data_IF_835012328895
#
_entry.id   IF_835012328895
#
_cell.length_a   1.000
_cell.length_b   1.000
_cell.length_c   1.000
_cell.angle_alpha   90.00
_cell.angle_beta   90.00
_cell.angle_gamma   90.00
#
_symmetry.space_group_name_H-M   'P 1'
#
loop_
_entity.id
_entity.type
_entity.pdbx_description
1 polymer ?
#
# COMPACT_ATOMS: atom_id res chain seq x y z
N UNK A 1 7.28 20.21 -5.85
CA UNK A 1 8.20 19.25 -6.37
C UNK A 1 7.74 17.82 -6.50
N UNK A 2 7.52 17.35 -7.28
CA UNK A 2 6.84 15.93 -8.01
C UNK A 2 8.23 14.98 -7.52
N UNK A 3 8.40 13.99 -7.12
CA UNK A 3 9.58 12.95 -7.39
C UNK A 3 9.47 12.54 -8.63
N UNK A 4 8.64 12.17 -9.13
CA UNK A 4 8.75 11.38 -10.72
C UNK A 4 9.10 12.39 -11.48
N UNK A 5 9.31 13.65 -11.15
CA UNK A 5 9.43 14.78 -12.13
C UNK A 5 10.88 14.96 -12.55
N UNK A 6 11.82 14.51 -11.53
CA UNK A 6 12.98 15.09 -10.91
C UNK A 6 13.83 14.02 -11.81
N UNK A 7 14.81 14.43 -12.88
CA UNK A 7 15.66 13.41 -13.49
C UNK A 7 16.38 12.32 -12.54
N UNK A 8 16.47 11.35 -13.37
CA UNK A 8 16.90 10.19 -12.51
C UNK A 8 18.51 10.70 -11.93
N UNK A 9 19.44 10.70 -13.36
CA UNK A 9 20.65 11.34 -12.16
C UNK A 9 20.43 12.35 -10.68
N UNK A 10 19.48 13.03 -11.00
CA UNK A 10 19.47 13.82 -9.69
C UNK A 10 18.50 13.55 -8.30
N UNK A 11 17.81 11.97 -8.75
CA UNK A 11 16.88 11.08 -7.77
C UNK A 11 18.33 10.50 -7.23
N UNK A 12 19.26 9.70 -7.67
CA UNK A 12 20.31 9.49 -7.16
C UNK A 12 21.51 9.92 -6.37
N UNK A 13 21.41 11.11 -7.04
CA UNK A 13 22.50 12.28 -5.79
C UNK A 13 21.87 12.63 -4.86
N UNK A 14 20.39 12.87 -4.61
CA UNK A 14 20.07 12.93 -3.35
C UNK A 14 19.73 12.03 -2.30
N UNK A 15 19.14 10.72 -2.92
CA UNK A 15 19.30 9.22 -2.45
C UNK A 15 20.94 9.56 -1.50
N UNK A 16 21.99 9.13 -2.49
CA UNK A 16 23.09 9.16 -1.50
C UNK A 16 23.66 10.77 -0.48
N UNK A 17 23.24 11.64 -0.65
CA UNK A 17 23.29 12.82 0.08
C UNK A 17 22.52 12.83 1.37
N UNK A 18 20.89 11.97 1.22
CA UNK A 18 20.60 11.15 2.50
C UNK A 18 21.25 10.84 3.25
N UNK A 19 21.73 9.18 2.42
CA UNK A 19 22.64 8.42 3.11
C UNK A 19 23.79 8.96 3.86
N UNK A 20 24.62 9.58 3.14
CA UNK A 20 25.59 10.26 3.90
C UNK A 20 25.15 11.41 5.27
N UNK A 21 24.05 11.57 5.35
CA UNK A 21 23.37 12.30 6.26
C UNK A 21 22.67 11.86 7.67
N UNK A 22 21.96 10.44 7.08
CA UNK A 22 21.07 9.81 7.96
C UNK A 22 21.84 8.36 8.71
N UNK A 23 22.62 8.09 7.84
CA UNK A 23 23.37 6.62 8.01
C UNK A 23 22.68 5.69 7.21
N UNK A 24 21.49 5.90 6.49
CA UNK A 24 20.69 5.07 6.11
C UNK A 24 20.50 4.94 4.52
N UNK A 25 20.73 3.44 4.19
CA UNK A 25 20.66 3.27 2.81
C UNK A 25 20.21 3.90 1.86
N UNK A 26 20.39 4.51 0.25
CA UNK A 26 19.30 5.03 -0.43
C UNK A 26 18.72 4.07 -0.91
N UNK A 27 18.74 2.67 -0.81
CA UNK A 27 17.65 1.99 -1.49
C UNK A 27 16.92 2.10 0.00
N UNK A 28 16.90 1.89 0.63
CA UNK A 28 15.84 1.77 1.96
C UNK A 28 15.00 3.16 2.27
N UNK A 29 15.62 4.18 2.23
CA UNK A 29 15.42 5.50 1.81
C UNK A 29 13.97 5.84 0.49
N UNK A 30 14.97 5.78 -0.47
CA UNK A 30 14.01 5.49 -2.17
C UNK A 30 12.51 4.21 -1.55
N UNK A 31 12.51 3.10 -1.12
CA UNK A 31 11.47 2.20 -0.76
C UNK A 31 10.35 2.93 -0.20
N UNK A 32 11.05 3.41 0.99
CA UNK A 32 10.19 3.50 2.32
C UNK A 32 9.32 4.85 1.63
N UNK A 33 10.07 6.00 0.74
CA UNK A 33 9.48 6.84 0.15
C UNK A 33 8.18 6.34 -1.00
N UNK A 34 8.85 5.46 -1.54
CA UNK A 34 7.50 4.71 -2.38
C UNK A 34 6.63 4.02 -1.91
N UNK A 35 6.57 3.42 -0.72
CA UNK A 35 5.79 3.11 0.05
C UNK A 35 4.72 3.78 1.02
N UNK A 36 5.15 4.76 1.31
CA UNK A 36 4.61 6.54 1.80
C UNK A 36 3.35 6.89 0.60
N UNK A 37 4.16 7.08 -0.39
CA UNK A 37 3.20 7.73 -1.52
C UNK A 37 2.37 6.50 -2.04
N UNK A 38 2.22 5.64 -2.02
CA UNK A 38 1.10 4.56 -2.37
C UNK A 38 -0.07 4.61 -1.56
N UNK A 39 0.43 4.33 -0.01
CA UNK A 39 -0.34 4.61 1.30
C UNK A 39 -1.10 5.88 1.12
N UNK A 40 -0.36 7.30 0.61
CA UNK A 40 -1.30 8.39 0.76
C UNK A 40 -2.19 8.41 -0.83
N UNK A 41 -1.73 7.93 -1.52
CA UNK A 41 -2.68 7.45 -3.07
C UNK A 41 -3.91 6.79 -2.42
N UNK A 42 -3.82 5.80 -1.92
CA UNK A 42 -4.64 4.51 -1.63
C UNK A 42 -5.68 5.42 -0.65
N UNK A 43 -5.18 5.67 0.37
CA UNK A 43 -5.92 6.57 1.50
C UNK A 43 -6.75 8.02 0.50
N UNK A 44 -6.46 8.21 -0.14
CA UNK A 44 -6.66 9.99 -0.81
C UNK A 44 -7.92 9.44 -2.06
N UNK A 45 -7.87 8.20 -2.01
CA UNK A 45 -9.25 7.64 -2.71
C UNK A 45 -10.55 7.57 -2.59
N UNK A 46 -11.53 7.57 -3.53
CA UNK A 46 -12.86 6.63 -3.06
C UNK A 46 -13.18 5.57 -2.25
N UNK A 47 -11.98 4.77 -2.14
CA UNK A 47 -12.05 3.41 -1.29
C UNK A 47 -11.58 3.52 -0.46
N UNK A 48 -11.46 4.98 0.11
CA UNK A 48 -10.25 4.50 1.59
C UNK A 48 -10.91 4.17 2.69
N UNK A 49 -12.59 5.00 2.84
CA UNK A 49 -13.11 4.20 3.92
C UNK A 49 -13.47 2.50 4.03
N UNK A 50 -13.26 1.95 3.37
CA UNK A 50 -13.12 0.77 2.85
C UNK A 50 -11.70 -0.38 3.22
N UNK A 51 -10.85 0.64 3.24
CA UNK A 51 -9.47 0.41 3.32
C UNK A 51 -8.72 0.50 5.42
N UNK A 52 -8.45 -0.88 5.20
CA UNK A 52 -7.81 -1.03 6.82
C UNK A 52 -6.43 -1.36 6.41
N UNK A 53 -5.55 0.06 6.65
CA UNK A 53 -3.66 -0.59 6.78
C UNK A 53 -3.45 -1.44 8.28
N UNK A 54 -2.97 -2.34 7.72
CA UNK A 54 -2.59 -3.65 9.20
C UNK A 54 -0.79 -3.58 9.13
N UNK A 55 -0.89 -4.41 9.60
CA UNK A 55 0.60 -5.22 10.03
C UNK A 55 1.33 -4.97 10.52
N UNK A 56 2.98 -5.20 9.86
CA UNK A 56 4.00 -4.62 10.69
C UNK A 56 4.30 -3.20 10.31
N UNK A 57 4.19 -2.51 8.76
CA UNK A 57 4.63 -1.26 8.14
C UNK A 57 3.87 -0.35 8.88
N UNK A 58 2.02 -0.65 9.99
CA UNK A 58 1.28 0.22 10.06
C UNK A 58 1.99 0.77 11.91
N UNK A 59 2.31 -0.40 11.85
CA UNK A 59 3.08 -0.57 13.82
C UNK A 59 4.22 0.15 13.38
N UNK A 60 5.28 0.74 12.37
CA UNK A 60 6.19 1.46 12.46
C UNK A 60 6.08 3.07 12.02
N UNK A 61 4.66 2.94 11.39
CA UNK A 61 4.15 4.12 10.28
C UNK A 61 2.87 4.91 11.07
N UNK A 62 2.26 4.26 11.40
CA UNK A 62 1.11 4.40 12.50
C UNK A 62 1.36 5.34 13.67
N UNK A 63 2.03 4.13 14.15
CA UNK A 63 2.26 3.66 16.24
C UNK A 63 3.41 4.16 16.44
N UNK A 64 4.61 4.27 15.37
CA UNK A 64 5.89 4.45 16.01
C UNK A 64 6.98 3.26 17.17
N UNK A 65 5.95 2.27 16.83
CA UNK A 65 6.02 1.20 17.96
C UNK A 65 7.59 0.35 17.30
N UNK A 66 7.95 0.16 16.09
CA UNK A 66 9.20 -0.12 15.89
C UNK A 66 9.66 0.25 14.85
N UNK A 67 11.13 0.39 15.01
CA UNK A 67 11.91 1.18 13.84
C UNK A 67 12.59 0.30 12.95
N UNK A 68 11.64 -0.32 11.96
CA UNK A 68 12.44 -0.72 10.46
C UNK A 68 12.21 -0.49 9.22
N UNK A 69 12.07 -0.30 8.35
CA UNK A 69 12.32 0.35 6.90
C UNK A 69 10.70 -0.74 6.54
N UNK A 70 9.86 0.31 5.55
CA UNK A 70 8.55 -0.22 5.06
C UNK A 70 8.86 -0.99 3.75
N UNK A 71 8.94 -2.52 3.64
CA UNK A 71 8.78 -2.92 2.30
C UNK A 71 7.90 -3.58 1.82
N UNK A 72 6.71 -3.67 2.82
CA UNK A 72 5.40 -4.24 2.45
C UNK A 72 4.48 -3.58 2.70
N UNK A 73 3.49 -3.61 1.93
CA UNK A 73 1.74 -2.92 2.65
C UNK A 73 0.94 -3.67 2.59
N UNK A 74 0.70 -4.07 3.75
CA UNK A 74 -0.84 -5.13 3.92
C UNK A 74 -2.07 -4.07 4.43
N UNK A 75 -2.73 -4.46 3.49
CA UNK A 75 -4.20 -4.16 3.50
C UNK A 75 -5.57 -4.70 3.77
N UNK A 76 -6.50 -4.55 4.34
CA UNK A 76 -7.40 -5.68 4.77
C UNK A 76 -8.18 -4.78 3.70
N UNK A 77 -9.29 -4.69 2.64
CA UNK A 77 -10.06 -4.34 2.58
C UNK A 77 -11.66 -4.71 3.04
N UNK A 78 -12.84 -4.12 3.17
CA UNK A 78 -14.31 -4.56 3.57
C UNK A 78 -14.76 -5.31 2.14
N UNK A 79 -15.46 -6.52 3.18
CA UNK A 79 -15.87 -7.83 2.76
C UNK A 79 -17.77 -6.88 1.97
N UNK A 80 -17.94 -6.27 2.18
CA UNK A 80 -19.36 -5.68 1.76
C UNK A 80 -18.67 -4.78 1.03
N UNK A 81 -17.76 -4.41 0.77
CA UNK A 81 -17.81 -3.13 -0.60
C UNK A 81 -17.49 -4.26 -2.01
N UNK A 82 -17.31 -5.58 -1.74
CA UNK A 82 -17.38 -6.29 -2.60
C UNK A 82 -18.56 -7.47 -2.95
N UNK A 83 -19.87 -6.79 -1.99
CA UNK A 83 -21.23 -7.29 -2.10
C UNK A 83 -21.08 -8.88 -1.31
N UNK A 84 -20.36 -8.67 -0.48
CA UNK A 84 -20.01 -10.37 0.43
C UNK A 84 -20.82 -9.66 1.53
N UNK A 85 -22.43 -9.60 1.62
CA UNK A 85 -22.65 -9.58 3.48
C UNK A 85 -23.10 -10.65 3.54
N UNK A 86 -23.46 -10.46 5.37
CA UNK A 86 -23.98 -11.86 5.90
C UNK A 86 -22.65 -12.48 6.58
N UNK A 87 -23.03 -13.52 7.43
CA UNK A 87 -22.43 -14.31 8.56
C UNK A 87 -21.24 -14.88 8.02
N UNK A 88 -19.77 -15.05 8.46
CA UNK A 88 -19.18 -15.88 8.15
C UNK A 88 -19.36 -17.50 8.32
N UNK A 89 -19.76 -18.36 7.86
CA UNK A 89 -19.86 -19.71 8.13
C UNK A 89 -18.39 -20.42 7.81
N UNK A 90 -18.26 -20.98 9.16
CA UNK A 90 -17.03 -20.93 9.66
C UNK A 90 -15.59 -21.77 8.40
N UNK A 91 -16.18 -22.37 7.55
CA UNK A 91 -15.16 -22.88 6.08
C UNK A 91 -15.62 -22.14 4.50
N UNK A 92 -15.23 -21.64 4.31
CA UNK A 92 -14.82 -20.17 2.95
C UNK A 92 -13.53 -20.68 2.58
N UNK A 93 -12.88 -21.81 1.76
CA UNK A 93 -11.79 -21.94 1.13
C UNK A 93 -11.52 -20.94 0.62
N UNK A 94 -10.39 -19.98 1.56
CA UNK A 94 -9.64 -18.89 1.31
C UNK A 94 -9.45 -18.50 -0.74
N UNK A 95 -9.37 -19.72 -1.42
CA UNK A 95 -9.34 -19.92 -2.81
C UNK A 95 -10.38 -19.69 -3.40
N UNK A 96 -11.74 -19.91 -3.22
CA UNK A 96 -12.96 -19.10 -3.71
C UNK A 96 -13.26 -17.57 -3.25
N UNK A 97 -12.83 -17.43 -2.47
CA UNK A 97 -12.47 -15.59 -2.41
C UNK A 97 -11.85 -14.81 -2.46
N UNK A 98 -10.62 -15.70 -3.37
CA UNK A 98 -9.71 -14.86 -4.01
C UNK A 98 -9.91 -14.46 -5.33
N UNK A 99 -10.74 -15.81 -6.25
CA UNK A 99 -10.91 -15.84 -7.47
C UNK A 99 -12.05 -14.79 -7.48
N UNK A 100 -12.92 -14.70 -6.51
CA UNK A 100 -14.39 -14.06 -6.87
C UNK A 100 -14.24 -12.51 -6.27
N UNK A 101 -13.49 -11.98 -5.52
CA UNK A 101 -11.88 -10.06 -5.71
C UNK A 101 -11.57 -10.27 -7.16
N UNK A 102 -11.15 -11.28 -7.70
CA UNK A 102 -10.71 -10.79 -8.92
C UNK A 102 -11.18 -10.65 -10.20
N UNK A 103 -12.53 -11.68 -10.21
CA UNK A 103 -13.76 -11.54 -11.07
C UNK A 103 -14.97 -10.02 -10.86
N UNK A 104 -14.51 -9.70 -9.60
CA UNK A 104 -15.26 -8.56 -9.42
C UNK A 104 -14.47 -7.36 -9.62
N UNK A 105 -13.28 -7.56 -9.55
CA UNK A 105 -12.63 -6.21 -10.20
C UNK A 105 -12.52 -5.84 -11.74
N UNK A 106 -12.64 -7.33 -12.23
CA UNK A 106 -12.56 -7.31 -13.85
C UNK A 106 -13.97 -6.85 -13.74
N UNK A 107 -15.27 -6.98 -13.69
CA UNK A 107 -16.27 -6.62 -13.75
C UNK A 107 -16.52 -5.25 -13.70
N UNK A 108 -15.66 -4.64 -12.57
CA UNK A 108 -16.31 -3.12 -12.36
C UNK A 108 -15.61 -2.38 -13.47
N UNK A 109 -14.30 -3.14 -14.10
CA UNK A 109 -13.18 -2.22 -14.84
C UNK A 109 -13.57 -2.08 -16.19
N UNK A 110 -14.36 -3.46 -16.78
CA UNK A 110 -14.79 -3.15 -18.35
C UNK A 110 -16.19 -2.49 -18.63
N UNK A 111 -16.62 -2.19 -16.96
CA UNK A 111 -17.90 -1.11 -17.15
C UNK A 111 -17.68 0.40 -17.35
N UNK A 112 -16.33 1.00 -17.14
CA UNK A 112 -16.11 2.30 -17.25
C UNK A 112 -15.85 2.24 -18.67
N UNK A 113 -15.29 1.37 -19.60
CA UNK A 113 -14.96 2.01 -20.95
C UNK A 113 -16.54 2.21 -21.84
#
# INVERSE_FOLDING_TARGET
>A
MIWTDIPKNRRVELLNLLETRTGLNAKSIEKDWWVTLALKALFSGSYAEHLVFKGGTSLSKCWKIIDRFSEYIDLAIDREFFGFAGELTKKRNWKKATQSILHAGKRKIKRRN
#
